data_IF_367824202888
#
_entry.id   IF_367824202888
#
_cell.length_a   1.000
_cell.length_b   1.000
_cell.length_c   1.000
_cell.angle_alpha   90.00
_cell.angle_beta   90.00
_cell.angle_gamma   90.00
#
_symmetry.space_group_name_H-M   'P 1'
#
loop_
_entity.id
_entity.type
_entity.pdbx_description
1 polymer ?
#
# COMPACT_ATOMS: atom_id res chain seq x y z
N UNK A 1 2.09 -13.36 -4.46
CA UNK A 1 1.11 -13.77 -3.09
C UNK A 1 1.36 -14.41 -2.18
N UNK A 2 2.50 -15.77 -2.32
CA UNK A 2 3.28 -16.88 -1.89
C UNK A 2 3.57 -16.43 -0.63
N UNK A 3 4.17 -15.11 0.04
CA UNK A 3 4.69 -14.71 0.88
C UNK A 3 3.57 -14.69 1.86
N UNK A 4 2.23 -13.72 1.73
CA UNK A 4 1.48 -13.31 2.09
C UNK A 4 0.68 -14.54 3.13
N UNK A 5 0.42 -15.58 2.00
CA UNK A 5 -0.67 -16.66 2.44
C UNK A 5 0.47 -17.46 3.57
N UNK A 6 2.13 -17.38 3.29
CA UNK A 6 2.89 -18.08 4.79
C UNK A 6 2.28 -16.93 5.78
N UNK A 7 2.45 -15.93 5.68
CA UNK A 7 2.10 -15.06 6.86
C UNK A 7 0.88 -15.17 7.85
N UNK A 8 -0.46 -15.14 6.82
CA UNK A 8 -1.33 -15.48 6.97
C UNK A 8 -1.44 -16.88 7.93
N UNK A 9 -1.24 -18.22 7.35
CA UNK A 9 -0.81 -19.48 8.05
C UNK A 9 -0.17 -19.26 9.04
N UNK A 10 1.23 -18.92 9.60
CA UNK A 10 1.65 -18.41 10.51
C UNK A 10 1.09 -17.78 10.92
N UNK A 11 0.68 -16.87 11.18
CA UNK A 11 -0.40 -16.15 12.31
C UNK A 11 -1.38 -16.26 12.52
N UNK A 12 -2.09 -17.25 11.70
CA UNK A 12 -3.48 -17.88 11.93
C UNK A 12 -4.45 -17.25 11.73
N UNK A 13 -4.01 -15.95 11.30
CA UNK A 13 -4.92 -14.71 11.15
C UNK A 13 -4.59 -14.07 9.85
N UNK A 14 -5.90 -13.80 9.14
CA UNK A 14 -5.55 -13.07 7.95
C UNK A 14 -5.84 -11.04 7.43
N UNK A 15 -5.96 -10.74 9.06
CA UNK A 15 -6.27 -9.47 9.15
C UNK A 15 -5.09 -8.73 8.97
N UNK A 16 -5.35 -7.46 8.60
CA UNK A 16 -3.77 -6.23 8.43
C UNK A 16 -4.32 -4.69 8.75
N UNK A 17 -3.18 -4.66 9.35
CA UNK A 17 -3.48 -3.07 10.58
C UNK A 17 -3.71 -2.07 9.61
N UNK A 18 -4.00 -1.36 9.37
CA UNK A 18 -4.31 0.09 8.83
C UNK A 18 -3.18 0.81 9.30
N UNK A 19 -1.75 1.45 8.60
CA UNK A 19 -1.28 2.40 9.57
C UNK A 19 -1.49 3.98 8.59
N UNK A 20 -2.60 4.74 9.14
CA UNK A 20 -2.87 5.69 8.61
C UNK A 20 -2.91 7.30 9.47
N UNK A 21 -1.68 7.55 10.26
CA UNK A 21 -1.59 8.88 10.38
C UNK A 21 -1.99 9.66 10.44
N UNK A 22 -2.75 10.13 11.24
CA UNK A 22 -3.51 11.88 11.19
C UNK A 22 -3.22 13.14 12.64
N UNK A 23 -3.16 14.32 12.36
CA UNK A 23 -2.67 15.08 13.28
C UNK A 23 -4.26 14.73 15.03
N UNK A 24 -5.19 14.45 14.30
CA UNK A 24 -6.21 13.82 15.45
C UNK A 24 -6.37 12.48 15.86
N UNK A 25 -5.34 11.60 15.37
CA UNK A 25 -5.13 10.24 15.64
C UNK A 25 -3.71 10.30 16.91
N UNK A 26 -2.38 10.95 16.12
CA UNK A 26 -1.28 11.13 17.17
C UNK A 26 -1.76 11.41 18.26
N UNK A 27 -1.54 10.79 19.79
CA UNK A 27 -1.51 11.46 20.74
C UNK A 27 -0.80 12.99 20.87
N UNK A 28 -1.28 14.14 21.38
CA UNK A 28 -0.36 15.11 21.60
C UNK A 28 0.96 15.01 22.25
N UNK A 29 0.87 14.17 23.28
CA UNK A 29 1.99 14.11 24.23
C UNK A 29 3.34 13.17 23.26
N UNK A 30 2.91 12.70 22.04
CA UNK A 30 3.63 11.69 21.40
C UNK A 30 4.55 13.12 20.49
N UNK A 31 3.27 14.05 19.80
CA UNK A 31 3.86 15.07 19.21
C UNK A 31 5.02 16.25 19.65
N UNK A 32 4.67 16.42 21.38
CA UNK A 32 4.97 17.27 22.35
C UNK A 32 6.80 16.38 22.51
N UNK A 33 7.00 15.45 22.56
CA UNK A 33 7.94 14.63 23.27
C UNK A 33 9.18 15.10 22.11
N UNK A 34 8.65 15.18 21.18
CA UNK A 34 10.14 15.36 20.21
C UNK A 34 10.02 16.71 19.43
N UNK A 35 9.10 17.89 19.83
CA UNK A 35 9.59 19.11 19.69
C UNK A 35 10.45 20.13 19.70
N UNK A 36 11.59 19.63 20.90
CA UNK A 36 12.63 20.68 21.25
C UNK A 36 13.84 19.51 20.21
N UNK A 37 14.24 18.58 20.12
CA UNK A 37 15.08 17.42 19.61
C UNK A 37 15.17 18.31 17.64
N UNK A 38 13.77 17.66 17.29
CA UNK A 38 12.89 18.04 15.96
C UNK A 38 13.51 19.79 15.91
N UNK A 39 13.62 20.30 16.28
CA UNK A 39 13.40 21.91 16.89
C UNK A 39 15.00 22.22 16.34
N UNK A 40 16.20 21.25 17.21
CA UNK A 40 17.63 21.76 16.77
C UNK A 40 17.97 21.35 15.83
N UNK A 41 17.55 20.11 15.22
CA UNK A 41 17.96 19.22 13.91
C UNK A 41 17.47 19.97 12.78
N UNK A 42 16.43 21.23 12.82
CA UNK A 42 16.07 22.14 11.11
C UNK A 42 17.24 23.07 11.14
N UNK A 43 17.08 23.69 9.90
CA UNK A 43 17.61 24.93 9.29
C UNK A 43 16.63 25.99 9.41
N UNK A 44 15.14 25.43 8.89
CA UNK A 44 14.33 26.26 8.41
C UNK A 44 13.07 26.05 9.30
N UNK A 45 13.02 27.03 10.80
CA UNK A 45 11.56 27.08 11.56
C UNK A 45 10.48 26.79 10.68
N UNK A 46 10.58 27.27 9.33
CA UNK A 46 9.33 27.12 8.91
C UNK A 46 8.66 25.42 8.60
N UNK A 47 9.80 24.80 8.05
CA UNK A 47 10.05 23.31 8.38
C UNK A 47 9.74 22.60 9.76
N UNK A 48 9.38 23.27 10.78
CA UNK A 48 9.21 22.52 12.08
C UNK A 48 8.07 21.71 12.05
N UNK A 49 6.74 21.93 11.50
CA UNK A 49 5.17 21.73 12.00
C UNK A 49 5.13 20.65 10.73
N UNK A 50 6.05 20.09 9.97
CA UNK A 50 5.91 18.33 9.13
C UNK A 50 7.23 17.93 9.81
N UNK A 51 8.26 18.25 10.27
CA UNK A 51 9.30 17.45 11.07
C UNK A 51 8.73 16.97 12.32
N UNK A 52 7.99 17.86 13.37
CA UNK A 52 7.45 17.20 14.52
C UNK A 52 6.43 16.60 13.87
N UNK A 53 5.29 16.32 12.49
CA UNK A 53 4.45 15.64 12.70
C UNK A 53 5.12 14.44 12.00
N UNK A 54 6.24 14.23 10.98
CA UNK A 54 7.23 12.84 10.74
C UNK A 54 7.75 12.40 11.76
N UNK A 55 8.24 12.93 13.04
CA UNK A 55 8.50 12.01 13.94
C UNK A 55 7.55 11.39 14.32
N UNK A 56 6.79 12.24 15.04
CA UNK A 56 5.84 11.68 15.82
C UNK A 56 4.73 10.26 14.89
N UNK A 57 4.48 10.65 13.67
CA UNK A 57 4.09 9.79 12.45
C UNK A 57 4.84 8.27 12.98
N UNK A 58 6.07 8.78 12.96
CA UNK A 58 7.05 7.07 12.73
C UNK A 58 6.84 6.71 14.24
N UNK A 59 7.04 7.20 15.55
CA UNK A 59 6.92 6.56 16.70
C UNK A 59 5.43 6.21 16.97
N UNK A 60 4.60 6.53 16.77
CA UNK A 60 3.43 6.32 16.74
C UNK A 60 3.04 5.36 15.88
N UNK A 61 3.06 5.11 15.04
CA UNK A 61 3.51 3.55 13.95
C UNK A 61 4.32 2.73 14.47
N UNK A 62 5.65 2.75 15.31
CA UNK A 62 6.47 2.15 15.20
C UNK A 62 5.63 1.50 16.72
N UNK A 63 5.11 2.27 17.49
CA UNK A 63 4.33 1.65 18.88
C UNK A 63 3.33 0.46 18.42
N UNK A 64 2.51 0.73 17.11
CA UNK A 64 1.31 0.08 16.83
C UNK A 64 2.14 -1.03 16.31
N UNK A 65 2.73 -0.87 15.48
CA UNK A 65 3.69 -2.22 14.87
C UNK A 65 4.18 -3.48 16.15
N UNK A 66 5.17 -2.49 16.83
CA UNK A 66 5.43 -3.54 17.75
C UNK A 66 4.02 -4.29 18.58
N UNK A 67 3.16 -3.46 18.69
CA UNK A 67 1.89 -4.35 19.46
C UNK A 67 1.09 -5.69 18.64
N UNK A 68 1.37 -4.86 17.12
CA UNK A 68 0.79 -6.14 16.76
C UNK A 68 1.55 -7.54 16.05
N UNK A 69 2.81 -6.89 15.81
CA UNK A 69 3.81 -7.97 14.80
C UNK A 69 3.35 -9.60 15.54
N UNK A 70 3.30 -10.24 16.33
CA UNK A 70 2.95 -11.34 16.82
C UNK A 70 1.34 -11.78 16.77
N UNK A 71 0.58 -10.57 16.17
CA UNK A 71 -0.63 -10.79 16.06
C UNK A 71 -1.10 -11.25 14.42
N UNK A 72 -0.42 -9.93 13.30
CA UNK A 72 -1.02 -10.27 12.82
C UNK A 72 -0.11 -10.25 11.62
N UNK A 73 -0.21 -11.20 10.12
CA UNK A 73 0.34 -11.35 9.12
C UNK A 73 1.21 -9.76 8.65
N UNK A 74 0.43 -8.78 8.54
CA UNK A 74 0.50 -7.74 7.78
C UNK A 74 0.12 -6.18 7.81
N UNK A 75 1.07 -5.25 7.80
CA UNK A 75 0.48 -3.77 7.96
C UNK A 75 0.09 -3.17 6.20
N UNK A 76 -0.62 -1.88 6.68
CA UNK A 76 -1.04 -1.70 5.21
C UNK A 76 -1.04 0.31 5.90
N UNK A 77 0.21 0.53 4.75
CA UNK A 77 0.43 1.80 5.58
C UNK A 77 0.04 2.91 4.20
N UNK A 78 -0.83 3.70 4.74
CA UNK A 78 -1.34 4.93 3.42
C UNK A 78 -0.70 5.83 3.07
N UNK A 79 -0.59 6.22 2.33
CA UNK A 79 0.72 6.95 1.58
C UNK A 79 0.08 8.40 1.89
N UNK A 80 -0.91 8.79 1.62
CA UNK A 80 -1.60 10.12 1.26
C UNK A 80 -1.70 11.00 2.80
N UNK A 81 -1.31 10.12 3.95
CA UNK A 81 -1.40 10.73 5.34
C UNK A 81 -0.10 10.87 5.41
N UNK A 82 1.08 10.62 4.42
CA UNK A 82 2.49 10.98 4.83
C UNK A 82 2.62 12.20 3.72
N UNK A 83 2.56 11.71 2.46
CA UNK A 83 2.47 12.80 1.45
C UNK A 83 2.04 14.26 2.21
N UNK A 84 1.07 14.40 2.70
CA UNK A 84 0.40 15.28 3.48
C UNK A 84 0.73 16.39 4.23
N UNK A 85 1.82 16.07 4.47
CA UNK A 85 2.57 16.51 5.21
C UNK A 85 4.62 16.53 4.64
N UNK A 86 4.64 16.84 3.42
CA UNK A 86 5.73 16.91 2.41
C UNK A 86 6.74 15.87 2.54
N UNK A 87 8.19 16.36 1.74
CA UNK A 87 9.10 15.13 1.71
C UNK A 87 9.10 14.95 3.12
N UNK A 88 9.20 15.12 4.37
CA UNK A 88 10.27 14.72 5.78
C UNK A 88 8.64 13.34 5.57
N UNK A 89 7.30 13.39 5.63
CA UNK A 89 6.37 12.27 5.71
C UNK A 89 6.23 11.66 4.98
N UNK A 90 7.16 11.74 3.22
CA UNK A 90 7.35 10.19 2.56
C UNK A 90 8.62 9.84 3.28
N UNK A 91 9.84 10.78 3.47
CA UNK A 91 10.69 9.85 4.66
C UNK A 91 10.18 9.28 5.41
N UNK A 92 9.21 9.36 6.27
CA UNK A 92 8.64 8.94 7.16
C UNK A 92 7.55 7.30 7.32
N UNK A 93 7.41 7.43 5.96
CA UNK A 93 6.68 6.38 5.11
C UNK A 93 7.31 5.43 4.51
N UNK A 94 8.73 5.15 4.08
CA UNK A 94 9.63 4.33 3.92
C UNK A 94 10.24 3.71 5.20
N UNK A 95 10.25 5.02 6.08
CA UNK A 95 10.95 4.26 7.32
C UNK A 95 10.02 3.40 8.16
N UNK A 96 8.98 3.72 7.97
CA UNK A 96 7.52 2.84 8.69
C UNK A 96 7.40 1.17 7.95
N UNK A 97 7.28 1.51 6.67
CA UNK A 97 7.90 0.36 5.69
C UNK A 97 8.95 -0.54 6.57
N UNK A 98 10.38 -0.09 6.34
CA UNK A 98 11.29 -0.64 6.55
C UNK A 98 11.15 -1.08 7.97
N UNK A 99 10.55 -0.25 8.82
CA UNK A 99 10.31 -0.84 10.14
C UNK A 99 9.68 -2.37 10.11
N UNK A 100 8.36 -1.82 9.48
CA UNK A 100 7.62 -2.89 9.99
C UNK A 100 8.14 -4.56 9.02
N UNK A 101 8.86 -4.21 7.83
CA UNK A 101 9.15 -5.56 7.37
C UNK A 101 10.84 -5.69 8.61
N UNK A 102 11.61 -5.51 9.19
CA UNK A 102 12.35 -5.58 10.07
C UNK A 102 11.67 -6.20 10.94
N UNK A 103 10.48 -5.71 11.25
CA UNK A 103 9.73 -7.19 12.33
C UNK A 103 8.65 -8.27 12.14
N UNK A 104 9.17 -8.43 10.77
CA UNK A 104 8.82 -9.51 9.86
C UNK A 104 7.15 -9.58 9.44
N UNK A 105 7.06 -8.78 9.40
CA UNK A 105 5.23 -8.24 8.77
C UNK A 105 5.29 -8.06 7.23
N UNK A 106 4.64 -8.76 6.68
CA UNK A 106 4.07 -7.92 5.17
C UNK A 106 3.69 -6.98 5.05
N UNK A 107 4.65 -6.16 3.99
CA UNK A 107 3.96 -4.39 4.02
C UNK A 107 3.11 -4.41 2.80
N UNK A 108 1.97 -4.35 2.89
CA UNK A 108 1.55 -3.35 1.53
C UNK A 108 0.64 -1.74 1.27
N UNK A 109 1.49 -1.02 0.61
CA UNK A 109 1.78 -0.14 0.82
C UNK A 109 -0.14 0.62 -0.20
N UNK A 110 -0.34 1.19 0.23
CA UNK A 110 -2.22 1.82 0.32
C UNK A 110 -1.52 2.88 -1.09
N UNK A 111 -1.03 2.89 -1.79
CA UNK A 111 -0.57 3.84 -3.26
C UNK A 111 -1.53 3.97 -3.69
N UNK A 112 -2.48 3.58 -4.45
CA UNK A 112 -3.87 3.30 -5.45
C UNK A 112 -2.86 4.17 -6.69
N UNK A 113 -1.83 4.03 -6.86
CA UNK A 113 -1.11 4.39 -8.37
C UNK A 113 -2.11 3.98 -9.48
N UNK A 114 -1.75 4.85 -10.53
CA UNK A 114 -2.28 4.20 -11.86
C UNK A 114 -1.89 5.39 -13.18
N UNK A 115 -1.10 4.78 -13.90
CA UNK A 115 -0.78 6.04 -14.95
C UNK A 115 -0.79 4.51 -16.47
N UNK A 116 0.11 5.22 -17.56
CA UNK A 116 -0.01 4.67 -18.89
C UNK A 116 2.09 4.41 -19.46
N UNK A 117 1.80 3.30 -19.79
CA UNK A 117 3.52 3.89 -20.03
C UNK A 117 4.38 3.47 -19.45
N UNK A 118 5.47 4.41 -19.90
CA UNK A 118 6.78 5.09 -18.85
C UNK A 118 6.50 5.38 -17.80
N UNK A 119 5.47 6.09 -17.33
CA UNK A 119 4.84 6.86 -16.40
C UNK A 119 3.94 5.78 -15.37
N UNK A 120 3.65 4.84 -15.94
CA UNK A 120 3.15 3.40 -15.04
C UNK A 120 4.10 2.49 -14.80
N UNK A 121 5.09 2.36 -15.47
CA UNK A 121 6.81 1.95 -15.15
C UNK A 121 7.27 2.49 -14.11
N UNK A 122 7.30 4.04 -14.35
CA UNK A 122 7.85 4.95 -12.88
C UNK A 122 7.21 4.54 -11.57
N UNK A 123 5.93 4.60 -11.51
CA UNK A 123 4.48 4.12 -10.45
C UNK A 123 5.40 2.38 -10.11
N UNK A 124 5.25 1.94 -10.68
CA UNK A 124 6.09 0.06 -10.67
C UNK A 124 7.55 -0.12 -9.64
N UNK A 125 8.21 1.27 -9.91
CA UNK A 125 9.13 1.37 -9.25
C UNK A 125 8.80 1.33 -7.36
N UNK A 126 7.87 1.41 -6.94
CA UNK A 126 7.73 1.20 -5.30
C UNK A 126 7.54 -0.40 -5.44
N UNK A 127 8.00 -1.75 -6.92
CA UNK A 127 7.91 -2.59 -6.39
C UNK A 127 9.32 -3.36 -6.70
N UNK A 128 9.94 -2.61 -8.08
CA UNK A 128 10.97 -2.60 -8.35
C UNK A 128 12.08 -2.15 -7.99
N UNK A 129 12.10 -0.83 -7.23
CA UNK A 129 13.33 -0.61 -6.67
C UNK A 129 13.83 0.47 -7.63
N UNK A 130 15.16 1.18 -7.57
CA UNK A 130 16.01 1.21 -8.29
C UNK A 130 17.25 0.75 -8.88
N UNK A 131 17.74 0.81 -9.43
CA UNK A 131 19.04 0.19 -10.32
C UNK A 131 19.85 1.20 -10.45
N UNK A 132 20.91 1.24 -10.63
CA UNK A 132 22.18 1.46 -11.31
C UNK A 132 23.64 0.81 -11.52
N UNK A 133 23.68 0.08 -12.59
CA UNK A 133 24.78 -1.24 -12.92
C UNK A 133 24.32 -2.45 -12.49
N UNK A 134 25.36 -3.27 -11.72
CA UNK A 134 24.62 -4.17 -10.51
C UNK A 134 24.28 -3.89 -9.15
N UNK A 135 24.43 -2.57 -9.06
CA UNK A 135 23.24 -2.41 -7.61
C UNK A 135 21.10 -2.07 -7.96
N UNK A 136 20.96 -2.84 -6.58
CA UNK A 136 19.41 -2.41 -6.88
C UNK A 136 19.29 -2.50 -5.02
N UNK A 137 18.31 -0.96 -5.08
CA UNK A 137 18.22 -0.88 -3.93
C UNK A 137 16.31 -0.14 -3.54
N UNK A 138 15.84 -1.11 -2.55
CA UNK A 138 14.38 -0.90 -2.73
C UNK A 138 14.13 0.20 -1.81
N UNK A 139 13.65 1.57 -2.40
CA UNK A 139 13.59 2.55 -1.29
C UNK A 139 12.66 2.76 -0.64
N UNK A 140 11.53 1.46 -1.48
CA UNK A 140 10.04 1.69 -0.34
C UNK A 140 9.64 0.80 0.54
N UNK A 141 10.50 -0.26 0.57
CA UNK A 141 10.16 -1.40 1.19
C UNK A 141 8.81 -1.93 1.65
N UNK A 142 8.08 -2.29 0.31
CA UNK A 142 6.90 -2.41 0.13
C UNK A 142 6.79 -4.42 -0.69
N UNK A 143 5.93 -5.20 0.04
CA UNK A 143 5.76 -6.46 -0.63
C UNK A 143 4.72 -6.15 -1.48
N UNK A 144 3.83 -5.57 -1.10
CA UNK A 144 2.65 -5.19 -2.21
C UNK A 144 2.03 -4.11 -2.20
N UNK A 145 1.25 -3.18 -3.36
CA UNK A 145 0.89 -2.42 -3.46
C UNK A 145 -0.60 -2.28 -4.15
N UNK A 146 -1.22 -1.49 -3.59
CA UNK A 146 -2.85 -0.88 -4.30
C UNK A 146 -2.62 -0.34 -5.69
N UNK A 147 -3.27 -0.71 -6.17
CA UNK A 147 -3.63 0.03 -8.20
C UNK A 147 -5.30 0.03 -8.33
N UNK A 148 -5.07 1.26 -9.09
CA UNK A 148 -5.90 1.94 -9.96
C UNK A 148 -6.23 1.09 -11.03
N UNK A 149 -7.11 0.49 -11.42
CA UNK A 149 -7.64 0.03 -13.23
C UNK A 149 -8.22 0.53 -13.90
N UNK A 150 -8.63 1.91 -13.79
CA UNK A 150 -9.26 2.73 -14.81
C UNK A 150 -8.55 3.51 -15.77
N UNK A 151 -7.40 2.75 -15.82
CA UNK A 151 -6.75 3.10 -17.38
C UNK A 151 -6.50 1.66 -18.41
N UNK A 152 -7.00 0.67 -17.76
CA UNK A 152 -7.46 -0.17 -18.38
C UNK A 152 -5.91 -1.46 -18.21
N UNK A 153 -5.37 -2.23 -18.89
CA UNK A 153 -4.33 -2.90 -19.08
C UNK A 153 -2.90 -2.77 -19.31
N UNK A 154 -2.96 -1.11 -19.87
CA UNK A 154 -1.83 -0.81 -20.60
C UNK A 154 -1.27 0.16 -18.72
N UNK A 155 -2.29 0.73 -18.19
CA UNK A 155 -2.35 0.90 -16.52
C UNK A 155 -1.05 -0.12 -15.33
N UNK A 156 -1.71 -1.35 -15.73
CA UNK A 156 -1.77 -2.53 -14.74
C UNK A 156 -0.68 -3.45 -15.20
N UNK A 157 -0.03 -3.29 -16.25
CA UNK A 157 0.93 -4.62 -17.17
C UNK A 157 2.32 -3.95 -16.24
N UNK A 158 2.38 -2.87 -16.44
CA UNK A 158 4.23 -2.70 -15.55
C UNK A 158 4.13 -2.98 -14.21
N UNK A 159 3.33 -2.67 -13.26
CA UNK A 159 2.97 -3.42 -12.43
C UNK A 159 3.18 -5.15 -11.87
N UNK A 160 2.30 -5.27 -12.45
CA UNK A 160 2.68 -6.79 -12.76
C UNK A 160 3.46 -7.22 -13.01
N UNK A 161 4.32 -6.87 -14.34
CA UNK A 161 5.61 -7.13 -14.26
C UNK A 161 6.65 -7.15 -13.38
N UNK A 162 6.24 -6.04 -13.09
CA UNK A 162 7.43 -5.64 -11.57
C UNK A 162 7.45 -6.72 -10.42
N UNK A 163 5.73 -6.78 -10.10
CA UNK A 163 5.44 -7.94 -9.00
C UNK A 163 6.17 -9.22 -9.37
N UNK A 164 5.92 -9.89 -10.60
CA UNK A 164 6.18 -10.84 -10.63
C UNK A 164 8.00 -11.46 -10.69
N UNK A 165 9.11 -9.98 -11.21
CA UNK A 165 10.33 -10.10 -11.39
C UNK A 165 10.80 -10.36 -10.10
N UNK A 166 10.06 -9.40 -8.79
CA UNK A 166 11.11 -9.11 -7.43
C UNK A 166 9.98 -9.91 -6.64
N UNK A 167 9.05 -10.68 -7.07
CA UNK A 167 8.43 -11.50 -6.08
C UNK A 167 7.45 -11.14 -4.88
N UNK A 168 7.19 -9.97 -5.44
CA UNK A 168 5.88 -8.64 -4.77
C UNK A 168 4.43 -9.05 -5.83
N UNK A 169 3.34 -8.18 -4.59
CA UNK A 169 2.08 -8.45 -5.01
C UNK A 169 1.46 -7.01 -5.56
N UNK A 170 0.55 -6.85 -6.45
CA UNK A 170 -0.76 -6.17 -6.72
C UNK A 170 -1.89 -6.22 -5.87
N UNK A 171 -2.71 -5.09 -5.46
CA UNK A 171 -3.95 -5.26 -5.22
C UNK A 171 -4.86 -4.12 -6.07
N UNK A 172 -5.48 -4.68 -7.14
CA UNK A 172 -6.64 -3.88 -7.96
C UNK A 172 -7.86 -3.84 -7.32
N UNK A 173 -8.15 -1.91 -7.66
CA UNK A 173 -9.43 -1.36 -7.18
C UNK A 173 -10.68 -2.25 -7.76
N UNK A 174 -11.48 -3.02 -7.26
CA UNK A 174 -12.40 -3.68 -7.99
C UNK A 174 -14.12 -2.54 -7.50
N UNK A 175 -13.96 -3.02 -5.99
CA UNK A 175 -15.17 -3.05 -5.66
C UNK A 175 -14.96 -1.89 -3.74
N UNK A 176 -14.75 -0.44 -4.34
CA UNK A 176 -14.48 0.19 -3.09
C UNK A 176 -15.54 0.58 -2.28
N UNK A 177 -15.74 0.84 -1.00
CA UNK A 177 -16.49 1.11 0.25
C UNK A 177 -17.01 2.45 -0.01
N UNK A 178 -16.36 3.41 -0.60
CA UNK A 178 -17.22 4.86 -0.38
C UNK A 178 -18.18 4.98 -1.06
N UNK A 179 -19.38 5.91 -0.48
CA UNK A 179 -20.44 6.33 -0.44
C UNK A 179 -20.61 6.32 -2.38
N UNK A 180 -20.15 7.19 -2.98
CA UNK A 180 -20.31 7.24 -4.24
C UNK A 180 -19.56 5.97 -5.30
N UNK A 181 -19.43 5.01 -4.44
CA UNK A 181 -18.76 4.46 -5.59
C UNK A 181 -19.70 3.63 -6.58
N UNK A 182 -21.18 3.57 -6.25
CA UNK A 182 -22.08 3.28 -6.95
C UNK A 182 -22.13 4.32 -8.27
N UNK A 183 -21.49 5.88 -8.26
CA UNK A 183 -21.25 6.26 -9.69
C UNK A 183 -20.97 6.06 -10.96
N UNK A 184 -20.03 5.23 -10.63
CA UNK A 184 -18.99 4.88 -11.47
C UNK A 184 -19.25 2.80 -11.16
N UNK A 185 -18.61 2.24 -10.09
CA UNK A 185 -18.88 0.74 -10.51
C UNK A 185 -20.30 -0.43 -10.57
N UNK A 186 -21.18 0.82 -10.03
CA UNK A 186 -22.72 -0.26 -10.49
C UNK A 186 -23.03 0.46 -11.69
N UNK A 187 -22.09 0.76 -13.04
CA UNK A 187 -22.82 0.99 -14.22
C UNK A 187 -22.79 -0.09 -14.72
N UNK A 188 -23.97 -0.26 -15.62
CA UNK A 188 -24.43 -1.57 -16.20
C UNK A 188 -23.53 -1.45 -17.59
N UNK A 189 -23.23 -2.27 -17.99
CA UNK A 189 -22.31 -2.74 -18.97
C UNK A 189 -23.72 -3.31 -20.15
N UNK A 190 -23.47 -2.96 -21.73
CA UNK A 190 -23.70 -3.47 -22.54
C UNK A 190 -24.06 -5.22 -22.77
N UNK A 191 -23.39 -5.56 -21.64
CA UNK A 191 -23.66 -7.03 -21.33
C UNK A 191 -24.51 -7.24 -20.45
N UNK A 192 -24.91 -6.59 -19.37
CA UNK A 192 -25.74 -6.87 -18.44
C UNK A 192 -24.82 -7.06 -17.41
N UNK A 193 -23.98 -7.08 -17.70
CA UNK A 193 -22.60 -6.99 -15.83
C UNK A 193 -22.16 -5.52 -16.01
N UNK A 194 -21.74 -5.19 -14.71
CA UNK A 194 -21.66 -4.45 -13.61
C UNK A 194 -20.26 -3.64 -14.03
N UNK A 195 -20.05 -2.79 -13.81
CA UNK A 195 -18.46 -2.18 -14.42
C UNK A 195 -17.70 -3.13 -13.07
N UNK A 196 -17.75 -2.95 -11.71
CA UNK A 196 -16.96 -3.66 -10.85
C UNK A 196 -16.64 -5.23 -11.75
N UNK A 197 -17.99 -5.83 -11.80
CA UNK A 197 -17.57 -7.39 -12.28
C UNK A 197 -16.48 -7.55 -13.42
N UNK A 198 -16.96 -6.42 -14.31
CA UNK A 198 -15.96 -6.45 -15.35
C UNK A 198 -14.13 -6.17 -15.16
N UNK A 199 -14.44 -5.77 -13.91
CA UNK A 199 -12.86 -5.22 -13.62
C UNK A 199 -12.04 -6.44 -12.85
N UNK A 200 -13.23 -7.04 -11.74
CA UNK A 200 -12.68 -8.40 -11.82
C UNK A 200 -12.06 -9.86 -12.37
N UNK A 201 -12.85 -9.61 -14.05
CA UNK A 201 -12.74 -10.48 -14.80
C UNK A 201 -11.18 -10.30 -15.32
N UNK A 202 -11.28 -9.01 -15.75
CA UNK A 202 -10.20 -8.50 -16.09
C UNK A 202 -8.52 -8.66 -15.10
N UNK A 203 -8.68 -8.35 -13.68
CA UNK A 203 -7.99 -8.80 -12.60
C UNK A 203 -7.19 -10.39 -12.70
N UNK A 204 -8.41 -10.85 -12.61
CA UNK A 204 -8.18 -12.66 -12.78
C UNK A 204 -7.77 -12.94 -13.96
N UNK A 205 -7.86 -11.95 -15.68
CA UNK A 205 -7.02 -12.49 -16.33
C UNK A 205 -5.68 -11.87 -16.35
N UNK A 206 -5.78 -10.47 -15.55
CA UNK A 206 -4.02 -10.20 -15.61
C UNK A 206 -3.05 -11.19 -14.49
N UNK A 207 -4.04 -11.72 -13.84
CA UNK A 207 -3.05 -12.69 -13.19
C UNK A 207 -2.70 -14.16 -13.13
N UNK A 208 -3.56 -14.50 -14.76
CA UNK A 208 -3.73 -16.07 -14.92
C UNK A 208 -2.35 -16.46 -14.85
N UNK A 209 -1.45 -16.00 -15.11
CA UNK A 209 0.16 -16.08 -15.74
C UNK A 209 1.29 -16.15 -14.66
N UNK A 210 0.84 -15.80 -13.69
CA UNK A 210 1.55 -15.60 -11.93
C UNK A 210 0.87 -16.00 -10.97
N UNK A 211 0.37 -17.26 -11.39
CA UNK A 211 0.02 -18.33 -9.83
C UNK A 211 1.26 -18.96 -9.57
N UNK A 212 1.09 -18.63 -8.05
CA UNK A 212 2.00 -19.20 -6.79
C UNK A 212 1.55 -20.93 -6.64
N UNK A 213 2.68 -21.09 -5.80
CA UNK A 213 2.52 -22.70 -5.14
C UNK A 213 1.32 -22.99 -4.26
N UNK A 214 0.77 -21.58 -3.85
CA UNK A 214 -0.58 -22.05 -3.01
C UNK A 214 -2.07 -21.59 -3.51
N UNK A 215 -1.63 -21.52 -5.31
CA UNK A 215 -2.45 -21.37 -6.21
C UNK A 215 -3.71 -19.87 -6.14
N UNK A 216 -3.15 -19.05 -5.97
CA UNK A 216 -3.00 -17.36 -5.85
C UNK A 216 -2.15 -16.70 -6.73
N UNK A 217 -2.25 -15.78 -7.53
CA UNK A 217 -2.18 -14.73 -8.21
C UNK A 217 -0.98 -13.71 -7.68
N UNK A 218 0.18 -13.21 -8.28
CA UNK A 218 0.37 -12.17 -7.85
C UNK A 218 -0.16 -10.55 -7.88
N UNK A 219 -2.10 -10.96 -8.68
CA UNK A 219 -2.43 -9.70 -8.62
C UNK A 219 -4.02 -10.21 -7.80
N UNK A 220 -3.93 -9.44 -6.90
CA UNK A 220 -5.10 -9.63 -5.97
C UNK A 220 -6.23 -8.28 -6.06
N UNK A 221 -7.53 -8.43 -5.27
CA UNK A 221 -8.16 -7.59 -5.35
C UNK A 221 -9.09 -6.80 -4.22
N UNK A 222 -9.14 -5.43 -4.64
CA UNK A 222 -9.90 -4.64 -3.80
C UNK A 222 -11.26 -4.70 -3.50
N UNK A 223 -11.84 -5.34 -2.87
CA UNK A 223 -13.40 -5.55 -2.36
C UNK A 223 -13.45 -5.11 -0.83
N UNK A 224 -14.78 -4.08 -0.91
CA UNK A 224 -15.11 -3.15 0.17
C UNK A 224 -15.99 -3.84 0.92
N UNK A 225 -15.53 -4.23 1.88
CA UNK A 225 -16.29 -5.20 3.40
C UNK A 225 -17.94 -4.55 3.44
N UNK A 226 -18.46 -3.52 2.82
CA UNK A 226 -20.00 -2.71 2.87
C UNK A 226 -20.27 -3.41 2.09
N UNK A 227 -19.73 -4.28 1.39
CA UNK A 227 -20.21 -4.82 -0.06
C UNK A 227 -20.08 -6.37 0.11
N UNK A 228 -20.23 -7.30 0.68
CA UNK A 228 -20.02 -8.55 1.11
C UNK A 228 -20.82 -9.60 0.12
N UNK A 229 -21.72 -9.51 -0.31
CA UNK A 229 -22.28 -10.31 -1.29
C UNK A 229 -21.62 -10.00 -2.89
N UNK A 230 -20.64 -8.78 -3.28
CA UNK A 230 -20.28 -8.23 -4.28
C UNK A 230 -19.03 -9.03 -4.40
N UNK A 231 -18.46 -9.54 -3.22
CA UNK A 231 -16.83 -10.24 -2.58
C UNK A 231 -16.75 -11.58 -3.18
N UNK A 232 -18.13 -12.16 -3.29
CA UNK A 232 -18.54 -13.75 -3.68
C UNK A 232 -18.00 -14.04 -5.32
#
# INVERSE_FOLDING_TARGET
MDRLIEAIEEAQNPSVVGLDPTPALVPPQVVDSFTDEVRESIEDESELPAARLAVAYFEFNRAIIDAVADIVPAVKPQIAMYEAIGPAGVDTYTMTCEYAQQQGLYVLGDIKRGDIGSTAAAYAGHLSGVTDGDGLYDPWHEDAVTVNPYLGTDGITPFVEAATAHDKDIFVLVRTSNPSSSELQELELAGGEKLYERTADLVEGWGADTIGRHGYSHVGAVVGATHPQEGK
#
